data_IF_709393329154
#
_entry.id   IF_709393329154
#
_cell.length_a   1.000
_cell.length_b   1.000
_cell.length_c   1.000
_cell.angle_alpha   90.00
_cell.angle_beta   90.00
_cell.angle_gamma   90.00
#
_symmetry.space_group_name_H-M   'P 1'
#
loop_
_entity.id
_entity.type
_entity.pdbx_description
1 polymer ?
#
# COMPACT_ATOMS: atom_id res chain seq x y z
N UNK A 1 0.97 -11.25 -26.13
CA UNK A 1 0.55 -10.72 -24.67
C UNK A 1 1.95 -10.74 -24.46
N UNK A 2 2.44 -9.27 -24.20
CA UNK A 2 3.91 -9.34 -23.67
C UNK A 2 3.67 -9.30 -22.00
N UNK A 3 4.46 -10.49 -21.79
CA UNK A 3 4.64 -10.27 -19.64
C UNK A 3 5.37 -8.74 -19.46
N UNK A 4 4.68 -8.05 -18.46
CA UNK A 4 5.35 -6.81 -17.76
C UNK A 4 6.31 -7.57 -16.91
N UNK A 5 7.51 -7.63 -17.54
CA UNK A 5 8.74 -7.83 -16.36
C UNK A 5 9.20 -6.58 -16.08
N UNK A 6 8.78 -6.38 -14.56
CA UNK A 6 9.25 -5.35 -13.96
C UNK A 6 10.91 -4.76 -14.19
N UNK A 7 11.26 -4.00 -14.83
CA UNK A 7 12.94 -4.11 -15.10
C UNK A 7 13.45 -3.80 -13.77
N UNK A 8 13.41 -4.36 -12.66
CA UNK A 8 14.29 -3.94 -10.92
C UNK A 8 15.48 -4.34 -11.58
N UNK A 9 16.90 -2.92 -11.62
CA UNK A 9 18.03 -3.60 -11.55
C UNK A 9 18.15 -3.72 -10.22
N UNK A 10 18.71 -4.95 -10.25
CA UNK A 10 19.52 -5.56 -9.10
C UNK A 10 21.12 -4.90 -8.96
N UNK A 11 21.52 -4.29 -8.07
CA UNK A 11 22.55 -4.02 -7.97
C UNK A 11 22.98 -4.98 -6.57
N UNK A 12 23.33 -6.24 -7.30
CA UNK A 12 23.98 -7.43 -6.91
C UNK A 12 24.58 -7.57 -5.66
N UNK A 13 24.34 -6.88 -3.97
CA UNK A 13 25.66 -7.48 -2.78
C UNK A 13 25.10 -9.04 -2.94
N UNK A 14 26.12 -9.61 -3.29
CA UNK A 14 26.77 -10.64 -3.46
C UNK A 14 26.86 -11.69 -1.12
N UNK A 15 25.28 -11.43 -0.96
CA UNK A 15 25.95 -12.42 0.26
C UNK A 15 25.80 -13.84 -0.39
N UNK A 16 26.44 -14.89 0.46
CA UNK A 16 26.23 -16.37 -0.24
C UNK A 16 25.40 -17.08 0.72
N UNK A 17 24.61 -18.03 -0.34
CA UNK A 17 23.29 -19.02 -0.36
C UNK A 17 23.83 -19.71 0.48
N UNK A 18 23.68 -20.34 1.98
CA UNK A 18 23.18 -21.31 2.11
C UNK A 18 21.63 -21.98 2.18
N UNK A 19 21.45 -23.40 1.59
CA UNK A 19 20.15 -23.71 1.23
C UNK A 19 19.44 -24.73 2.11
N UNK A 20 18.70 -23.77 2.30
CA UNK A 20 18.06 -25.25 3.64
C UNK A 20 16.41 -25.24 2.87
N UNK A 21 15.67 -26.36 3.42
CA UNK A 21 14.37 -26.78 2.53
C UNK A 21 13.64 -26.06 2.74
N UNK A 22 12.38 -25.69 1.88
CA UNK A 22 11.12 -25.41 1.88
C UNK A 22 10.31 -25.97 2.98
N UNK A 23 9.74 -24.77 3.62
CA UNK A 23 8.43 -25.63 4.27
C UNK A 23 7.92 -24.83 5.44
N UNK A 24 6.79 -23.87 5.82
CA UNK A 24 6.16 -22.78 6.88
C UNK A 24 7.06 -22.04 7.69
N UNK A 25 7.61 -20.92 6.71
CA UNK A 25 8.69 -20.04 7.79
C UNK A 25 7.69 -18.77 7.95
N UNK A 26 6.61 -18.58 7.84
CA UNK A 26 5.78 -17.43 8.58
C UNK A 26 5.33 -18.00 9.38
N UNK A 27 4.69 -19.08 9.68
CA UNK A 27 4.37 -19.44 11.26
C UNK A 27 5.48 -19.21 12.15
N UNK A 28 6.62 -18.90 11.73
CA UNK A 28 7.99 -18.86 12.77
C UNK A 28 8.15 -16.97 12.65
N UNK A 29 7.71 -16.42 11.99
CA UNK A 29 7.51 -15.01 12.01
C UNK A 29 6.19 -14.46 13.23
N UNK A 30 6.78 -14.10 14.17
CA UNK A 30 5.74 -13.62 15.51
C UNK A 30 5.46 -12.22 14.97
N UNK A 31 4.31 -12.30 15.00
CA UNK A 31 3.61 -11.28 14.86
C UNK A 31 3.05 -9.91 15.84
N UNK A 32 4.07 -9.19 15.59
CA UNK A 32 4.09 -8.10 16.68
C UNK A 32 2.86 -6.86 16.50
N UNK A 33 2.58 -6.50 17.46
CA UNK A 33 1.59 -5.62 17.84
C UNK A 33 2.17 -4.50 18.32
N UNK A 34 2.46 -3.23 17.35
CA UNK A 34 2.50 -1.53 17.15
C UNK A 34 1.44 -1.00 17.56
N UNK A 35 1.49 0.05 19.00
CA UNK A 35 0.23 0.62 18.98
C UNK A 35 0.65 1.90 18.48
N UNK A 36 1.67 2.60 18.18
CA UNK A 36 1.69 3.90 17.85
C UNK A 36 2.37 4.26 16.42
N UNK A 37 1.72 4.87 15.86
CA UNK A 37 1.45 5.66 14.68
C UNK A 37 1.98 6.67 13.91
N UNK A 38 3.21 7.09 13.34
CA UNK A 38 3.70 8.35 12.92
C UNK A 38 2.97 9.36 11.73
N UNK A 39 2.03 9.51 11.76
CA UNK A 39 1.48 10.60 10.67
C UNK A 39 2.65 11.22 9.71
N UNK A 40 2.73 10.82 8.55
CA UNK A 40 3.76 11.97 7.59
C UNK A 40 2.94 12.15 6.40
N UNK A 41 3.94 13.22 5.94
CA UNK A 41 2.95 14.00 4.56
C UNK A 41 4.04 13.58 2.96
N UNK A 42 3.62 12.77 2.10
CA UNK A 42 4.03 13.40 1.48
C UNK A 42 5.13 14.75 0.51
N UNK A 43 5.48 14.18 0.42
CA UNK A 43 6.55 15.84 -0.63
C UNK A 43 5.83 16.48 -1.87
N UNK A 44 5.93 15.48 -2.51
CA UNK A 44 5.25 14.93 -3.91
C UNK A 44 4.84 13.60 -4.73
N UNK A 45 3.69 13.52 -5.66
CA UNK A 45 3.18 12.74 -6.32
C UNK A 45 3.43 12.60 -7.37
N UNK A 46 3.42 11.58 -8.12
CA UNK A 46 3.36 11.26 -9.77
C UNK A 46 2.41 10.05 -10.39
N UNK A 47 2.49 10.05 -11.15
CA UNK A 47 1.93 8.79 -11.73
C UNK A 47 2.71 8.01 -12.45
N UNK A 48 2.66 6.88 -11.88
CA UNK A 48 3.80 5.55 -12.80
C UNK A 48 2.73 4.44 -13.65
N UNK A 49 3.48 3.95 -14.49
CA UNK A 49 2.49 3.03 -15.84
C UNK A 49 3.02 1.69 -14.55
N UNK A 50 2.30 1.09 -15.40
CA UNK A 50 1.95 -0.59 -14.86
C UNK A 50 3.44 -1.23 -14.27
N UNK A 51 4.97 -0.64 -15.57
CA UNK A 51 5.42 -1.17 -15.59
C UNK A 51 7.43 -0.29 -14.63
N UNK A 52 6.02 0.72 -13.75
CA UNK A 52 6.63 1.42 -12.40
C UNK A 52 7.47 2.51 -12.65
N UNK A 53 7.56 2.78 -15.05
CA UNK A 53 7.68 4.05 -15.68
C UNK A 53 7.43 5.28 -15.00
N UNK A 54 7.53 6.65 -14.61
CA UNK A 54 7.02 7.89 -14.47
C UNK A 54 6.57 8.38 -15.70
N UNK A 55 4.96 8.59 -15.49
CA UNK A 55 4.08 9.11 -16.87
C UNK A 55 3.63 10.42 -16.78
N UNK A 56 3.41 11.11 -15.28
CA UNK A 56 3.23 12.47 -15.20
C UNK A 56 4.41 13.63 -14.55
N UNK A 57 4.47 14.33 -14.80
CA UNK A 57 4.98 15.02 -13.67
C UNK A 57 4.91 14.95 -12.24
N UNK A 58 6.32 15.42 -11.72
CA UNK A 58 5.72 15.71 -10.80
C UNK A 58 4.63 16.65 -9.77
N UNK A 59 4.04 16.17 -8.81
CA UNK A 59 3.44 17.68 -8.36
C UNK A 59 3.45 17.47 -6.43
N UNK A 60 4.05 18.51 -6.63
CA UNK A 60 4.12 19.01 -4.98
C UNK A 60 3.46 19.09 -4.08
N UNK A 61 3.15 18.68 -3.24
CA UNK A 61 1.83 19.01 -1.85
C UNK A 61 2.17 19.96 -1.29
N UNK A 62 1.11 20.97 -0.57
CA UNK A 62 1.32 22.13 -0.51
C UNK A 62 1.56 23.36 -1.11
N UNK A 63 1.84 23.44 -2.47
CA UNK A 63 2.01 24.15 -3.20
C UNK A 63 0.51 24.39 -4.24
N UNK A 64 0.41 25.89 -3.81
CA UNK A 64 -1.16 26.11 -4.34
C UNK A 64 -1.72 26.25 -5.44
N UNK A 65 -1.10 25.11 -6.42
CA UNK A 65 -1.86 23.95 -7.93
C UNK A 65 -2.76 23.26 -7.36
N UNK A 66 -3.18 22.37 -6.08
CA UNK A 66 -3.24 21.10 -5.76
C UNK A 66 -5.14 21.91 -5.13
N UNK A 67 -5.83 21.89 -5.79
CA UNK A 67 -7.08 22.61 -5.18
C UNK A 67 -7.88 22.23 -3.69
N UNK A 68 -7.04 23.25 -3.04
CA UNK A 68 -7.94 23.54 -1.77
C UNK A 68 -9.93 24.18 -1.52
N UNK A 69 -9.97 23.91 -2.69
CA UNK A 69 -11.55 23.48 -2.96
C UNK A 69 -12.21 21.92 -2.83
N UNK A 70 -11.71 21.27 -1.44
CA UNK A 70 -11.64 20.24 -0.38
C UNK A 70 -12.18 18.82 -2.13
N UNK A 71 -11.81 17.60 -1.52
CA UNK A 71 -12.45 16.98 -1.90
C UNK A 71 -14.28 16.80 -1.54
N UNK A 72 -14.61 16.69 -2.85
CA UNK A 72 -16.18 16.19 -2.74
C UNK A 72 -16.27 14.90 -2.17
N UNK A 73 -17.97 14.77 -1.07
CA UNK A 73 -17.71 13.88 -0.43
C UNK A 73 -17.27 12.12 -1.03
N UNK A 74 -16.46 11.55 -1.20
CA UNK A 74 -15.90 10.50 -1.60
C UNK A 74 -16.69 9.26 -0.46
N UNK A 75 -17.13 8.06 -1.03
CA UNK A 75 -17.02 6.76 -0.37
C UNK A 75 -16.31 5.95 -0.32
N UNK A 76 -16.33 5.31 0.92
CA UNK A 76 -15.33 4.02 1.09
C UNK A 76 -15.23 3.20 -0.09
N UNK A 77 -14.27 2.71 -0.13
CA UNK A 77 -14.54 1.76 -1.95
C UNK A 77 -13.46 0.29 -1.06
N UNK A 78 -12.69 0.28 -0.38
CA UNK A 78 -12.05 -0.54 0.45
C UNK A 78 -11.66 -0.26 1.73
N UNK A 79 -11.54 -1.13 2.31
CA UNK A 79 -11.18 -0.85 3.76
C UNK A 79 -10.05 -2.36 4.72
N UNK A 80 -8.91 -1.81 4.76
CA UNK A 80 -7.53 -2.45 5.33
C UNK A 80 -6.97 -1.86 6.11
N UNK A 81 -7.39 -0.88 6.58
CA UNK A 81 -7.31 0.47 7.14
C UNK A 81 -7.44 0.97 8.89
N UNK A 82 -6.91 0.89 10.02
CA UNK A 82 -7.27 1.31 11.18
C UNK A 82 -5.91 2.10 11.74
N UNK A 83 -6.59 3.51 11.69
CA UNK A 83 -5.29 4.66 12.02
C UNK A 83 -5.14 4.36 13.54
N UNK A 84 -4.06 4.79 14.29
CA UNK A 84 -3.86 5.00 15.97
C UNK A 84 -4.81 6.34 16.31
N UNK A 85 -5.93 5.73 16.93
CA UNK A 85 -6.89 6.42 17.72
C UNK A 85 -6.21 7.07 19.11
N UNK A 86 -4.71 7.51 19.43
CA UNK A 86 -4.51 7.93 19.78
C UNK A 86 -3.88 9.61 19.67
N UNK A 87 -2.98 9.50 18.21
CA UNK A 87 -3.03 10.33 17.37
C UNK A 87 -4.16 11.33 16.74
N UNK A 88 -5.34 10.59 16.47
CA UNK A 88 -6.37 11.61 15.88
C UNK A 88 -7.78 10.85 17.19
N UNK A 89 -8.02 12.66 17.79
CA UNK A 89 -9.12 12.67 18.00
C UNK A 89 -10.03 13.01 16.98
N UNK A 90 -10.77 12.02 16.21
CA UNK A 90 -11.29 12.18 14.90
C UNK A 90 -11.66 10.77 14.28
N UNK A 91 -12.65 10.53 13.97
CA UNK A 91 -13.22 9.05 13.97
C UNK A 91 -12.11 8.07 13.07
N UNK A 92 -12.63 6.69 13.01
CA UNK A 92 -11.87 5.68 12.67
C UNK A 92 -12.35 5.57 10.87
N UNK A 93 -11.53 5.90 10.14
CA UNK A 93 -12.00 5.96 8.95
C UNK A 93 -13.35 4.83 8.43
N UNK A 94 -13.78 4.37 9.13
CA UNK A 94 -14.92 3.40 9.19
C UNK A 94 -16.08 4.26 8.42
N UNK A 95 -15.91 4.30 6.88
CA UNK A 95 -16.95 4.40 6.64
C UNK A 95 -18.22 4.00 7.69
N UNK A 96 -19.25 5.27 7.92
CA UNK A 96 -20.36 4.79 8.92
C UNK A 96 -21.28 3.84 8.33
N UNK A 97 -21.19 2.62 8.76
CA UNK A 97 -21.99 1.58 8.33
C UNK A 97 -22.28 1.21 10.02
N UNK A 98 -23.03 2.33 10.85
CA UNK A 98 -23.95 0.86 12.65
C UNK A 98 -23.05 0.31 13.23
N UNK A 99 -22.25 0.64 13.90
CA UNK A 99 -21.98 0.12 15.72
C UNK A 99 -21.78 -1.19 15.67
N UNK A 100 -20.54 -1.53 15.53
CA UNK A 100 -20.06 -2.31 15.96
C UNK A 100 -18.80 -2.17 16.82
N UNK A 101 -18.35 -1.56 17.91
CA UNK A 101 -17.33 -2.06 18.77
C UNK A 101 -16.95 -3.52 18.85
N UNK A 102 -16.07 -4.61 18.30
CA UNK A 102 -15.68 -5.75 18.20
C UNK A 102 -14.94 -5.67 19.19
N UNK A 103 -15.40 -6.01 20.54
CA UNK A 103 -14.33 -5.91 21.87
C UNK A 103 -13.10 -7.08 21.62
N UNK A 104 -13.62 -8.02 20.52
CA UNK A 104 -12.71 -8.90 20.35
C UNK A 104 -11.60 -8.45 19.20
N UNK A 105 -11.99 -7.79 18.38
CA UNK A 105 -11.18 -7.45 17.08
C UNK A 105 -10.49 -6.22 17.40
N UNK A 106 -10.61 -4.99 18.33
CA UNK A 106 -9.73 -4.43 19.34
C UNK A 106 -9.50 -3.19 18.34
N UNK A 107 -10.36 -2.32 18.17
CA UNK A 107 -10.27 -1.03 17.74
C UNK A 107 -9.47 -0.01 18.62
N UNK A 108 -7.94 -0.30 17.74
CA UNK A 108 -7.05 0.57 18.63
C UNK A 108 -6.02 -0.08 19.78
N UNK A 109 -5.64 -1.70 19.86
CA UNK A 109 -4.98 -2.15 20.93
C UNK A 109 -3.42 -2.46 20.23
N UNK A 110 -3.31 -2.33 18.97
CA UNK A 110 -2.37 -2.59 18.32
C UNK A 110 -2.69 -3.53 16.67
N UNK A 111 -1.47 -3.00 15.84
CA UNK A 111 -1.43 -3.23 14.16
C UNK A 111 -0.17 -4.44 14.59
N UNK A 112 -1.01 -4.84 13.09
CA UNK A 112 0.16 -6.48 12.83
C UNK A 112 1.47 -5.82 12.20
N UNK A 113 2.30 -7.08 12.27
CA UNK A 113 3.69 -6.58 11.21
C UNK A 113 4.32 -7.99 11.54
N UNK A 114 5.51 -8.63 10.89
CA UNK A 114 5.92 -9.39 11.07
C UNK A 114 7.23 -9.29 11.57
N UNK A 115 7.73 -8.27 12.24
CA UNK A 115 9.12 -7.97 13.23
C UNK A 115 9.88 -7.47 12.67
N UNK A 116 11.11 -6.50 13.64
CA UNK A 116 11.59 -5.66 13.09
C UNK A 116 13.08 -6.18 12.10
N UNK A 117 13.00 -7.80 11.93
CA UNK A 117 13.53 -8.35 11.12
C UNK A 117 13.32 -8.88 9.68
N UNK A 118 11.85 -8.96 9.74
CA UNK A 118 11.27 -8.85 8.45
C UNK A 118 11.39 -8.14 7.55
N UNK A 119 11.58 -8.39 6.39
CA UNK A 119 11.92 -7.36 5.26
C UNK A 119 10.79 -7.74 3.80
N UNK A 120 9.97 -7.07 3.71
CA UNK A 120 8.79 -7.17 2.47
C UNK A 120 8.62 -5.60 1.85
N UNK A 121 9.28 -5.04 1.06
CA UNK A 121 9.17 -4.10 0.33
C UNK A 121 8.71 -4.20 -0.92
N UNK A 122 7.99 -5.28 -0.96
CA UNK A 122 6.54 -5.77 -2.31
C UNK A 122 5.59 -6.65 -2.25
N UNK A 123 4.77 -6.07 -1.86
CA UNK A 123 3.33 -6.57 -1.68
C UNK A 123 2.00 -6.58 -2.09
N UNK A 124 1.83 -7.77 -2.35
CA UNK A 124 0.32 -7.67 -3.45
C UNK A 124 -0.93 -8.87 -2.26
N UNK A 125 -1.88 -7.68 -2.41
CA UNK A 125 -3.14 -8.70 -1.36
C UNK A 125 -4.30 -8.74 -2.75
N UNK A 126 -5.27 -9.29 -3.06
CA UNK A 126 -6.80 -9.28 -3.10
C UNK A 126 -7.26 -8.32 -2.40
N UNK A 127 -8.42 -7.63 -3.21
CA UNK A 127 -9.51 -6.74 -2.61
C UNK A 127 -10.74 -7.32 -3.16
N UNK A 128 -12.13 -6.93 -2.25
CA UNK A 128 -13.04 -7.18 -3.04
C UNK A 128 -13.86 -5.35 -2.66
N UNK A 129 -13.93 -4.67 -3.78
CA UNK A 129 -14.16 -3.28 -3.42
C UNK A 129 -16.19 -3.03 -2.79
N UNK A 130 -16.85 -2.06 -2.12
CA UNK A 130 -17.41 -1.88 -1.42
C UNK A 130 -18.73 -1.62 -2.93
N UNK A 131 -19.86 -2.27 -2.84
CA UNK A 131 -20.47 -2.42 -3.27
C UNK A 131 -20.90 -0.64 -4.08
N UNK A 132 -20.98 -0.62 -5.65
CA UNK A 132 -21.41 0.70 -6.34
C UNK A 132 -20.33 1.49 -6.29
N UNK A 133 -18.61 0.99 -6.43
CA UNK A 133 -17.48 1.51 -6.50
C UNK A 133 -16.60 0.69 -7.55
N UNK A 134 -17.09 -0.47 -7.59
CA UNK A 134 -16.38 -0.87 -9.08
C UNK A 134 -16.05 0.23 -10.23
N UNK A 135 -14.87 -0.03 -10.86
CA UNK A 135 -14.25 0.42 -12.21
C UNK A 135 -14.05 2.05 -11.75
N UNK A 136 -14.81 2.57 -10.41
CA UNK A 136 -14.79 4.36 -10.24
C UNK A 136 -12.83 4.52 -9.54
N UNK A 137 -12.71 5.71 -10.11
CA UNK A 137 -10.88 6.13 -10.12
C UNK A 137 -11.49 6.64 -8.44
N UNK A 138 -10.14 5.78 -7.66
CA UNK A 138 -9.77 6.42 -5.82
C UNK A 138 -8.78 7.70 -6.06
N UNK A 139 -9.38 8.87 -5.77
CA UNK A 139 -8.78 9.77 -5.48
C UNK A 139 -8.31 10.19 -4.04
N UNK A 140 -8.27 8.94 -3.21
CA UNK A 140 -7.86 9.13 -1.94
C UNK A 140 -7.06 7.70 -1.57
N UNK A 141 -6.19 7.78 -0.77
CA UNK A 141 -6.04 6.26 0.02
C UNK A 141 -5.28 7.05 0.96
N UNK A 142 -5.02 5.51 2.18
CA UNK A 142 -4.44 5.14 3.46
C UNK A 142 -3.48 4.56 3.34
N UNK A 143 -2.09 4.22 3.89
CA UNK A 143 -1.38 3.58 3.92
C UNK A 143 -0.48 3.57 4.80
N UNK A 144 -0.35 2.60 5.81
CA UNK A 144 0.96 2.14 6.96
C UNK A 144 1.86 1.49 6.39
N UNK A 145 2.85 1.57 7.11
CA UNK A 145 3.85 1.06 7.19
C UNK A 145 5.21 0.94 7.75
N UNK A 146 6.12 0.06 8.29
CA UNK A 146 7.25 0.26 9.18
C UNK A 146 8.53 0.30 8.35
N UNK A 147 9.25 1.00 8.58
CA UNK A 147 10.35 1.64 8.24
C UNK A 147 11.51 1.39 9.17
N UNK A 148 12.81 0.58 8.71
CA UNK A 148 13.76 -0.02 9.53
C UNK A 148 14.92 0.06 8.06
N UNK A 149 15.56 1.44 8.76
CA UNK A 149 16.94 1.95 7.54
C UNK A 149 17.89 1.16 8.53
N UNK A 150 18.91 0.39 8.35
CA UNK A 150 20.23 -0.01 8.78
C UNK A 150 20.90 0.82 8.30
N UNK A 151 21.99 1.63 9.25
CA UNK A 151 23.58 1.54 9.55
C UNK A 151 23.31 2.95 10.71
N UNK A 152 24.34 3.86 10.71
CA UNK A 152 24.25 4.51 11.56
C UNK A 152 23.96 6.05 11.05
N UNK A 153 22.91 6.61 12.39
CA UNK A 153 21.96 7.56 11.18
C UNK A 153 20.88 7.41 11.05
N UNK A 154 20.36 6.82 11.19
CA UNK A 154 19.18 5.57 9.79
C UNK A 154 18.07 6.91 9.82
N UNK A 155 18.56 7.30 8.43
CA UNK A 155 17.18 7.46 7.69
C UNK A 155 17.83 7.33 5.84
N UNK A 156 16.58 7.47 5.20
CA UNK A 156 16.83 7.17 3.75
C UNK A 156 15.43 7.72 3.41
N UNK A 157 15.94 7.80 1.77
CA UNK A 157 14.91 8.13 0.77
C UNK A 157 13.46 7.81 1.04
N UNK A 158 12.23 7.96 1.10
CA UNK A 158 10.98 6.85 1.22
C UNK A 158 10.31 7.32 0.24
N UNK A 159 10.17 6.30 -1.21
CA UNK A 159 9.23 6.11 -1.54
C UNK A 159 7.94 5.26 -1.74
N UNK A 160 6.79 5.22 -1.25
CA UNK A 160 5.55 4.34 -1.78
C UNK A 160 5.03 4.63 -3.35
N UNK A 161 4.92 3.29 -3.93
CA UNK A 161 4.33 3.27 -5.27
C UNK A 161 3.17 1.79 -4.97
N UNK A 162 2.18 2.73 -5.50
CA UNK A 162 0.66 1.29 -5.43
C UNK A 162 -0.30 1.64 -6.66
N UNK A 163 0.07 0.32 -6.74
CA UNK A 163 -1.16 0.45 -8.05
C UNK A 163 -2.23 -1.02 -7.32
N UNK A 164 -3.00 -1.11 -8.74
CA UNK A 164 -4.46 -1.88 -8.73
C UNK A 164 -4.99 -2.99 -10.16
N UNK A 165 -5.11 -4.36 -9.69
CA UNK A 165 -5.55 -4.94 -10.72
C UNK A 165 -6.80 -5.57 -10.84
N UNK A 166 -6.81 -6.19 -11.50
CA UNK A 166 -8.54 -6.38 -12.47
C UNK A 166 -8.19 -8.42 -11.70
N UNK A 167 -7.18 -9.14 -11.37
CA UNK A 167 -6.82 -10.24 -10.92
C UNK A 167 -6.32 -10.42 -9.97
N UNK A 168 -6.37 -11.51 -9.24
CA UNK A 168 -4.87 -11.94 -8.16
C UNK A 168 -4.93 -13.47 -7.84
N UNK A 169 -3.77 -13.95 -7.87
CA UNK A 169 -3.86 -15.50 -7.75
C UNK A 169 -3.85 -15.84 -6.39
N UNK A 170 -4.90 -16.22 -5.76
CA UNK A 170 -4.85 -16.97 -4.28
C UNK A 170 -4.56 -18.04 -4.67
N UNK A 171 -4.34 -18.92 -5.64
CA UNK A 171 -3.70 -20.42 -5.71
C UNK A 171 -1.88 -20.61 -5.64
N UNK A 172 -1.02 -19.52 -5.69
CA UNK A 172 -0.02 -19.41 -5.57
C UNK A 172 0.76 -20.23 -6.62
N UNK A 173 0.16 -20.02 -7.83
CA UNK A 173 0.67 -21.02 -8.75
C UNK A 173 0.93 -20.49 -9.86
N UNK A 174 0.61 -19.19 -10.51
CA UNK A 174 1.08 -18.18 -11.17
C UNK A 174 1.57 -16.84 -10.83
N UNK A 175 1.48 -15.83 -11.87
CA UNK A 175 2.18 -14.44 -10.81
C UNK A 175 1.15 -14.45 -10.12
N UNK A 176 1.35 -13.18 -9.49
CA UNK A 176 0.26 -12.59 -8.19
C UNK A 176 -1.36 -11.99 -9.04
N UNK A 177 -0.51 -10.88 -10.05
CA UNK A 177 -1.47 -11.13 -11.42
C UNK A 177 -0.84 -10.66 -12.66
N UNK A 178 -2.01 -10.19 -13.38
CA UNK A 178 -1.44 -10.12 -14.82
C UNK A 178 -2.19 -8.73 -15.45
N UNK A 179 -3.11 -8.36 -14.64
CA UNK A 179 -3.89 -7.10 -15.56
C UNK A 179 -4.02 -5.95 -14.61
N UNK A 180 -2.57 -5.21 -14.09
CA UNK A 180 -2.06 -3.82 -13.38
C UNK A 180 -2.33 -3.03 -13.88
N UNK A 181 -3.38 -2.04 -13.54
CA UNK A 181 -3.34 -0.79 -13.86
C UNK A 181 -2.14 -0.03 -13.61
N UNK A 182 -2.16 1.68 -14.56
CA UNK A 182 -1.61 2.72 -13.84
C UNK A 182 -1.21 2.79 -12.29
N UNK A 183 -0.46 2.60 -11.75
CA UNK A 183 -0.20 3.62 -10.55
C UNK A 183 -0.26 4.92 -9.81
N UNK A 184 0.30 5.21 -8.84
CA UNK A 184 0.71 6.17 -7.99
C UNK A 184 1.95 6.38 -7.40
N UNK A 185 2.84 7.15 -7.25
CA UNK A 185 4.11 7.11 -6.69
C UNK A 185 4.33 8.01 -5.59
N UNK A 186 4.33 7.81 -4.22
CA UNK A 186 4.67 8.91 -3.57
C UNK A 186 6.04 8.95 -2.72
N UNK A 187 6.72 10.32 -2.43
CA UNK A 187 7.95 10.79 -2.52
C UNK A 187 8.00 11.02 -1.03
N UNK A 188 8.46 10.92 -0.13
CA UNK A 188 8.17 11.40 1.79
C UNK A 188 9.54 11.96 1.82
N UNK A 189 10.56 12.18 1.11
CA UNK A 189 11.90 12.79 1.19
C UNK A 189 12.90 11.81 2.18
N UNK A 190 13.61 12.12 2.82
CA UNK A 190 14.37 11.36 3.68
C UNK A 190 13.63 10.93 5.10
N UNK A 191 13.45 9.87 5.16
CA UNK A 191 12.54 9.48 6.65
C UNK A 191 13.81 8.75 7.44
N UNK A 192 13.33 9.04 8.10
CA UNK A 192 14.25 8.07 9.58
C UNK A 192 13.55 7.00 10.05
N UNK A 193 14.12 6.11 10.76
CA UNK A 193 14.21 4.35 11.08
C UNK A 193 12.87 4.78 12.17
N UNK A 194 11.37 3.94 12.19
CA UNK A 194 10.79 3.98 12.86
C UNK A 194 11.00 3.14 14.15
N UNK A 195 11.93 4.19 15.47
CA UNK A 195 11.95 3.38 16.23
C UNK A 195 11.02 2.77 17.22
N UNK A 196 10.86 1.43 16.87
CA UNK A 196 8.80 1.25 17.73
C UNK A 196 7.77 1.82 17.25
N UNK A 197 7.45 2.26 16.34
CA UNK A 197 6.31 2.87 15.49
C UNK A 197 6.38 2.53 14.40
N UNK A 198 5.11 2.89 13.93
CA UNK A 198 5.40 2.75 12.18
C UNK A 198 5.03 4.10 11.51
N UNK A 199 4.71 4.04 10.35
CA UNK A 199 4.67 5.27 9.72
C UNK A 199 3.10 5.31 8.80
N UNK A 200 2.59 6.25 8.79
CA UNK A 200 0.95 6.25 8.19
C UNK A 200 0.96 7.61 7.31
N UNK A 201 0.39 7.69 6.13
CA UNK A 201 -0.23 8.47 5.30
C UNK A 201 -1.39 8.56 5.26
N UNK A 202 -2.01 9.93 4.85
CA UNK A 202 -3.79 10.13 4.14
C UNK A 202 -3.28 10.74 2.86
N UNK A 203 -4.08 10.99 1.82
CA UNK A 203 -4.20 11.50 1.18
C UNK A 203 -5.52 12.52 0.85
N UNK A 204 -5.97 12.83 1.90
CA UNK A 204 -7.24 13.09 2.12
C UNK A 204 -7.79 14.47 1.19
N UNK A 205 -6.82 14.99 0.74
CA UNK A 205 -6.59 16.41 0.16
C UNK A 205 -5.42 16.69 -1.13
N UNK A 206 -4.76 16.19 -1.22
CA UNK A 206 -4.10 15.78 -2.53
C UNK A 206 -4.41 15.34 -3.54
N UNK A 207 -4.74 14.59 -3.73
CA UNK A 207 -5.10 14.13 -5.33
C UNK A 207 -6.29 14.88 -5.68
N UNK A 208 -7.20 14.86 -5.35
CA UNK A 208 -8.65 15.42 -5.47
C UNK A 208 -8.48 16.74 -6.44
N UNK A 209 -8.64 16.11 -7.78
CA UNK A 209 -8.56 17.33 -9.11
C UNK A 209 -7.04 17.45 -10.40
N UNK A 210 -5.85 16.70 -9.47
CA UNK A 210 -5.47 15.96 -10.41
C UNK A 210 -4.66 15.49 -11.29
N UNK A 211 -5.74 14.80 -11.51
CA UNK A 211 -6.20 13.69 -12.77
C UNK A 211 -5.33 12.62 -12.10
N UNK A 212 -5.14 12.56 -10.84
CA UNK A 212 -4.05 11.33 -10.32
C UNK A 212 -4.76 10.33 -9.60
N UNK A 213 -4.92 9.22 -9.84
CA UNK A 213 -5.86 8.13 -9.00
C UNK A 213 -5.97 6.78 -9.58
N UNK A 214 -5.56 5.80 -8.29
CA UNK A 214 -5.96 4.25 -8.47
C UNK A 214 -7.27 3.82 -9.35
N UNK A 215 -7.44 3.23 -10.11
CA UNK A 215 -8.02 2.53 -11.22
C UNK A 215 -8.67 1.53 -10.28
N UNK A 216 -10.19 1.68 -9.27
CA UNK A 216 -10.77 0.38 -9.30
C UNK A 216 -10.92 -0.73 -10.30
N UNK A 217 -10.91 -2.01 -9.50
CA UNK A 217 -11.20 -2.96 -10.22
C UNK A 217 -12.45 -3.21 -11.02
N UNK A 218 -12.77 -3.47 -12.38
CA UNK A 218 -13.81 -2.84 -12.96
C UNK A 218 -14.87 -3.74 -12.66
N UNK A 219 -15.12 -4.97 -12.37
CA UNK A 219 -15.96 -6.29 -11.85
C UNK A 219 -16.37 -6.23 -10.03
N UNK A 220 -15.03 -4.97 -8.96
CA UNK A 220 -15.00 -4.81 -7.97
C UNK A 220 -14.61 -6.23 -7.47
N UNK A 221 -13.96 -7.46 -8.03
CA UNK A 221 -12.38 -8.21 -7.27
C UNK A 221 -11.47 -7.84 -8.11
N UNK A 222 -10.65 -7.87 -7.23
CA UNK A 222 -8.76 -7.92 -7.93
C UNK A 222 -7.68 -7.87 -7.00
N UNK A 223 -6.67 -6.90 -6.99
CA UNK A 223 -5.45 -6.82 -6.34
C UNK A 223 -5.34 -5.36 -6.57
N UNK A 224 -4.60 -4.94 -5.08
CA UNK A 224 -3.77 -3.71 -4.80
C UNK A 224 -2.11 -4.60 -4.10
N UNK A 225 -1.37 -3.37 -5.06
CA UNK A 225 -0.22 -3.73 -4.65
C UNK A 225 0.84 -2.17 -4.44
N UNK A 226 1.61 -3.10 -3.52
CA UNK A 226 2.93 -1.62 -2.64
C UNK A 226 4.03 -2.23 -3.11
N UNK A 227 4.83 -1.50 -3.61
CA UNK A 227 6.55 -1.37 -2.97
C UNK A 227 6.65 -0.28 -2.33
N UNK A 228 7.54 -0.58 -1.65
CA UNK A 228 8.41 0.05 -0.72
C UNK A 228 10.20 0.63 -0.92
N UNK A 229 10.46 1.54 -1.50
CA UNK A 229 11.42 2.29 -2.36
C UNK A 229 12.56 3.32 -1.56
N UNK A 230 13.73 2.99 -1.72
CA UNK A 230 14.41 4.30 -0.97
C UNK A 230 15.46 4.91 -1.79
N UNK A 231 14.99 4.63 -3.41
CA UNK A 231 15.79 5.16 -4.87
C UNK A 231 14.51 5.15 -5.70
N UNK A 232 14.43 6.05 -6.34
CA UNK A 232 13.43 6.52 -7.87
C UNK A 232 14.03 7.43 -8.76
N UNK A 233 14.69 7.07 -9.41
CA UNK A 233 14.91 7.87 -10.91
C UNK A 233 13.87 7.95 -12.20
N UNK A 234 12.34 7.97 -12.02
CA UNK A 234 11.17 8.13 -12.99
C UNK A 234 11.50 6.87 -14.04
N UNK A 235 12.12 5.44 -14.03
CA UNK A 235 12.14 4.21 -14.59
C UNK A 235 12.34 3.41 -13.59
N UNK A 236 13.25 3.47 -12.39
CA UNK A 236 13.51 1.84 -11.83
C UNK A 236 13.36 2.36 -10.25
N UNK A 237 12.52 1.40 -9.54
CA UNK A 237 12.48 1.60 -8.14
C UNK A 237 14.06 0.79 -7.11
N UNK A 238 14.51 1.23 -6.54
CA UNK A 238 15.31 0.18 -6.05
C UNK A 238 14.68 0.34 -3.97
N UNK A 239 14.36 -0.98 -4.05
CA UNK A 239 13.37 -1.13 -2.87
C UNK A 239 14.02 -0.87 -1.59
N UNK A 240 13.72 -0.52 -0.67
CA UNK A 240 13.99 0.19 0.48
C UNK A 240 15.01 -0.92 0.94
N UNK A 241 15.51 -0.64 1.80
CA UNK A 241 16.76 -1.58 2.95
C UNK A 241 16.66 -2.30 3.66
N UNK A 242 15.65 -2.03 4.64
CA UNK A 242 14.32 -2.67 5.40
C UNK A 242 12.81 -2.26 5.45
N UNK A 243 12.05 -2.51 5.04
CA UNK A 243 10.49 -2.35 5.07
C UNK A 243 9.66 -3.03 5.20
N UNK A 244 8.07 -2.84 5.72
CA UNK A 244 7.34 -3.99 5.15
C UNK A 244 6.05 -3.02 5.94
N UNK A 245 4.54 -3.25 4.32
CA UNK A 245 3.57 -2.89 5.04
C UNK A 245 3.26 -3.41 6.69
N UNK A 246 2.39 -2.14 7.18
CA UNK A 246 1.47 -3.10 8.22
C UNK A 246 0.84 -3.81 8.13
N UNK A 247 0.28 -4.56 8.97
CA UNK A 247 -1.11 -5.63 8.63
C UNK A 247 -2.47 -5.19 9.00
N UNK A 248 -3.40 -5.07 8.47
CA UNK A 248 -5.02 -5.05 9.18
C UNK A 248 -5.56 -6.19 8.32
N UNK A 249 -7.16 -6.68 9.08
CA UNK A 249 -7.76 -7.10 8.70
C UNK A 249 -9.38 -6.28 7.43
N UNK A 250 -9.98 -6.84 6.79
CA UNK A 250 -11.20 -6.07 7.09
C UNK A 250 -12.07 -6.08 7.33
N UNK A 251 -12.88 -5.36 8.28
CA UNK A 251 -14.07 -5.73 9.35
C UNK A 251 -15.27 -6.70 8.48
N UNK A 252 -15.52 -7.80 9.30
CA UNK A 252 -16.69 -8.36 8.93
C UNK A 252 -18.30 -7.13 8.45
N UNK A 253 -19.27 -7.49 7.29
CA UNK A 253 -20.42 -6.58 6.51
C UNK A 253 -19.93 -4.73 6.54
N UNK A 254 -18.58 -5.01 6.29
CA UNK A 254 -18.09 -3.55 5.73
C UNK A 254 -18.17 -2.59 4.35
N UNK A 255 -18.74 -3.76 3.29
CA UNK A 255 -18.88 -3.97 2.38
C UNK A 255 -17.57 -4.38 1.36
N UNK A 256 -16.46 -4.26 2.22
CA UNK A 256 -15.31 -4.71 1.51
C UNK A 256 -14.91 -6.21 2.07
N UNK A 257 -14.11 -6.53 1.48
CA UNK A 257 -13.39 -7.95 2.17
C UNK A 257 -12.04 -8.54 1.06
N UNK A 258 -11.23 -9.09 1.95
CA UNK A 258 -9.82 -9.87 1.06
C UNK A 258 -9.83 -11.37 1.71
N UNK A 259 -9.21 -12.14 1.08
CA UNK A 259 -8.86 -13.38 1.09
C UNK A 259 -7.87 -13.18 2.11
N UNK A 260 -7.33 -14.41 2.83
CA UNK A 260 -6.11 -15.08 3.19
C UNK A 260 -4.76 -14.80 2.64
N UNK A 261 -4.68 -14.83 1.02
CA UNK A 261 -3.79 -14.72 0.25
C UNK A 261 -2.66 -13.60 0.27
N UNK A 262 -1.54 -13.89 0.74
CA UNK A 262 -0.60 -12.64 0.42
C UNK A 262 0.24 -13.06 0.02
N UNK A 263 0.53 -12.04 -1.23
CA UNK A 263 2.47 -12.34 -1.72
C UNK A 263 3.38 -10.98 -1.57
N UNK A 264 4.43 -11.83 -0.90
CA UNK A 264 5.52 -11.34 0.02
C UNK A 264 6.55 -11.36 -0.42
N UNK A 265 7.21 -10.26 -1.05
CA UNK A 265 8.45 -10.45 -1.50
C UNK A 265 9.98 -10.69 -0.06
N UNK A 266 10.03 -11.60 0.27
CA UNK A 266 11.20 -12.01 1.33
C UNK A 266 12.09 -12.69 1.32
N UNK A 267 11.80 -13.63 0.29
CA UNK A 267 12.34 -15.19 -0.11
C UNK A 267 13.37 -14.93 -1.11
N UNK A 268 14.36 -14.14 -1.51
CA UNK A 268 15.02 -13.37 -0.62
C UNK A 268 13.87 -11.86 -0.95
N UNK A 269 13.98 -10.73 -0.49
CA UNK A 269 13.51 -9.58 -1.05
C UNK A 269 14.64 -9.31 -1.91
N UNK A 270 13.98 -9.03 -3.28
CA UNK A 270 14.50 -8.53 -4.28
C UNK A 270 13.69 -8.17 -5.21
N UNK A 271 12.17 -7.93 -4.80
CA UNK A 271 11.53 -7.06 -6.18
C UNK A 271 10.79 -7.84 -7.21
N UNK A 272 10.91 -9.22 -7.10
CA UNK A 272 10.42 -10.12 -7.91
C UNK A 272 9.22 -11.33 -6.81
N UNK A 273 8.10 -11.50 -7.43
CA UNK A 273 7.03 -12.62 -6.91
C UNK A 273 7.57 -13.69 -7.06
N UNK A 274 8.18 -14.70 -6.05
CA UNK A 274 8.23 -16.50 -6.70
C UNK A 274 7.17 -17.37 -6.22
N UNK A 275 6.49 -17.83 -7.17
CA UNK A 275 5.09 -18.73 -7.03
C UNK A 275 5.80 -19.91 -6.07
N UNK A 276 5.29 -20.20 -5.18
CA UNK A 276 5.24 -21.10 -3.84
C UNK A 276 6.28 -21.22 -2.84
N UNK A 277 6.74 -19.77 -3.17
CA UNK A 277 8.02 -19.28 -1.75
C UNK A 277 7.33 -18.26 -1.23
N UNK A 278 6.84 -17.52 -2.14
CA UNK A 278 6.50 -16.23 -1.48
C UNK A 278 5.10 -15.56 -1.59
N UNK A 279 4.13 -16.74 -1.28
CA UNK A 279 2.66 -16.88 -1.20
C UNK A 279 1.99 -17.12 -0.16
N UNK A 280 1.68 -16.58 0.49
CA UNK A 280 1.58 -16.47 2.39
C UNK A 280 -0.43 -16.70 2.97
N UNK A 281 -0.53 -17.73 3.68
CA UNK A 281 -1.78 -17.63 4.11
C UNK A 281 -1.84 -16.75 5.54
N UNK A 282 -2.57 -15.47 5.43
CA UNK A 282 -2.64 -14.50 6.45
C UNK A 282 -3.37 -15.05 7.49
N UNK A 283 -4.43 -15.99 7.03
CA UNK A 283 -5.32 -16.13 7.57
C UNK A 283 -5.20 -16.95 8.93
N UNK A 284 -6.64 -17.12 9.87
CA UNK A 284 -6.42 -18.15 11.10
C UNK A 284 -5.77 -17.40 12.44
N UNK A 285 -5.73 -16.46 12.51
CA UNK A 285 -4.96 -16.23 14.23
C UNK A 285 -5.29 -14.92 15.08
N UNK A 286 -6.23 -13.85 13.83
CA UNK A 286 -6.04 -12.56 14.18
C UNK A 286 -7.39 -12.30 14.09
N UNK A 287 -7.43 -11.14 14.48
CA UNK A 287 -9.43 -10.77 14.30
C UNK A 287 -9.11 -8.95 13.31
N UNK A 288 -9.34 -8.22 12.50
CA UNK A 288 -10.41 -9.32 11.92
C UNK A 288 -9.80 -10.25 11.07
N UNK A 289 -10.23 -11.66 10.52
CA UNK A 289 -10.12 -12.81 10.18
C UNK A 289 -9.36 -12.51 8.55
N UNK A 290 -8.71 -12.91 8.39
CA UNK A 290 -7.20 -12.69 6.96
C UNK A 290 -6.71 -11.33 7.32
N UNK A 291 -5.62 -10.95 7.74
CA UNK A 291 -4.73 -10.05 7.36
C UNK A 291 -4.45 -9.35 6.19
N UNK A 292 -3.72 -8.29 5.73
CA UNK A 292 -3.75 -7.84 4.59
C UNK A 292 -2.81 -6.91 4.54
N UNK A 293 -2.45 -6.12 3.73
CA UNK A 293 -1.45 -4.60 3.66
C UNK A 293 -2.53 -3.80 4.36
N UNK A 294 -2.10 -2.87 5.16
CA UNK A 294 -3.34 -1.70 5.79
C UNK A 294 -3.00 -0.77 4.87
N UNK A 295 -3.84 -0.50 4.22
CA UNK A 295 -4.54 0.01 3.08
C UNK A 295 -5.71 0.62 3.22
N UNK A 296 -6.45 1.22 2.28
CA UNK A 296 -7.80 1.79 2.11
C UNK A 296 -7.91 2.86 1.16
N UNK A 297 -9.15 2.87 -0.12
CA UNK A 297 -9.08 3.38 -0.57
C UNK A 297 -10.46 4.27 -0.64
N UNK A 298 -10.43 5.44 -0.90
CA UNK A 298 -12.45 6.08 -1.40
C UNK A 298 -12.15 6.52 -2.75
N UNK A 299 -13.61 6.24 -2.85
CA UNK A 299 -14.13 6.11 -4.57
C UNK A 299 -14.95 7.73 -4.66
N UNK A 300 -14.56 8.34 -5.78
CA UNK A 300 -15.39 9.77 -5.81
C UNK A 300 -16.77 9.17 -6.68
N UNK A 301 -17.60 9.92 -6.29
CA UNK A 301 -19.20 9.41 -7.15
C UNK A 301 -19.55 11.07 -7.79
N UNK A 302 -18.79 11.89 -8.14
CA UNK A 302 -18.90 12.77 -9.05
C UNK A 302 -18.85 12.82 -9.90
N UNK A 303 -19.53 13.27 -11.06
CA UNK A 303 -19.55 13.42 -12.63
C UNK A 303 -17.91 13.61 -12.99
N UNK A 304 -17.25 12.98 -13.93
CA UNK A 304 -15.51 13.24 -14.21
C UNK A 304 -14.86 14.53 -14.25
N UNK A 305 -14.22 14.90 -13.47
CA UNK A 305 -13.85 16.25 -13.67
C UNK A 305 -13.10 16.49 -14.92
N UNK A 306 -13.32 17.16 -15.34
CA UNK A 306 -12.82 17.96 -16.30
C UNK A 306 -11.28 18.41 -16.16
N UNK A 307 -10.10 17.72 -15.71
CA UNK A 307 -8.73 17.97 -15.25
C UNK A 307 -8.48 19.14 -15.58
N UNK A 308 -8.15 20.43 -14.88
CA UNK A 308 -7.66 21.57 -15.21
C UNK A 308 -6.43 21.60 -15.91
N UNK A 309 -6.87 22.37 -17.09
CA UNK A 309 -4.96 22.27 -17.38
C UNK A 309 -3.69 23.26 -16.70
N UNK A 310 -3.55 21.98 -15.81
CA UNK A 310 -2.04 22.41 -15.09
C UNK A 310 -1.31 22.43 -16.21
N UNK A 311 -1.19 24.58 -16.34
CA UNK A 311 0.02 24.88 -16.71
C UNK A 311 1.15 24.76 -16.38
N UNK A 312 2.32 23.82 -17.64
CA UNK A 312 3.31 23.36 -17.01
C UNK A 312 4.54 25.07 -16.49
N UNK A 313 5.10 24.47 -15.40
CA UNK A 313 5.29 25.57 -15.10
C UNK A 313 6.29 26.36 -16.00
N UNK A 314 6.48 27.79 -16.40
CA UNK A 314 7.07 28.29 -16.82
C UNK A 314 8.50 28.55 -16.55
N UNK A 315 9.24 27.99 -16.86
CA UNK A 315 10.72 28.49 -16.85
C UNK A 315 11.20 29.75 -17.01
#
# INVERSE_FOLDING_TARGET
>A
MRNAYFTVSTVLAACSLTVLPAWSQESGHQRDMLEQGKCIQPLRVARIAPDGRQTSPWYSVGDSGVLTSGCPPTKLAFDCFEPDRRVMPGEPTDGAFNGGYDPYCGNGVGRYWSGSWYYNCYAANDMTCVEGTAGLPSERHQFAWFWQVEGPGTSEPCYVALWTAEDFDETCTGPAFSNLYSGIIWDFGVVPQCDGLYYWFDSMDFLCGTGLYNQLPMDGSGAYIIMLANDYNGTTLTMATCAQPMLWGCKDDSGSSQGPIQWNDDWPPDGEFRPGYECWDQGGWYCPESLGIMTCFYADFGPPRKVPQLSAPKN
#
